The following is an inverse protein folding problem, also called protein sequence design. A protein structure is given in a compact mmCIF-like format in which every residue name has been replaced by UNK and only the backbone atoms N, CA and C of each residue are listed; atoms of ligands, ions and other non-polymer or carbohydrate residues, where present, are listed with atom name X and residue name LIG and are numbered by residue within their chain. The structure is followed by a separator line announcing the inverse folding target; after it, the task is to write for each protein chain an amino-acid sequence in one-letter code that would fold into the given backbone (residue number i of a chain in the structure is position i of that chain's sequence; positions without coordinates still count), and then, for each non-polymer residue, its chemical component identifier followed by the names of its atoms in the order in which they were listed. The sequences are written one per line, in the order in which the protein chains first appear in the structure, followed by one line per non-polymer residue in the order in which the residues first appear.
data_IF_970292483062
#
_entry.id   IF_970292483062
#
_cell.length_a   1.000
_cell.length_b   1.000
_cell.length_c   1.000
_cell.angle_alpha   90.00
_cell.angle_beta   90.00
_cell.angle_gamma   90.00
#
_symmetry.space_group_name_H-M   'P 1'
#
loop_
_entity.id
_entity.type
_entity.pdbx_description
1 polymer ?
#
# COMPACT_ATOMS: atom_id res chain seq x y z
N UNK A 1 1.93 2.57 50.48
CA UNK A 1 2.52 2.27 48.99
C UNK A 1 1.22 1.84 48.16
N UNK A 2 0.33 1.07 48.07
CA UNK A 2 -0.76 0.68 47.19
C UNK A 2 -1.58 2.04 46.24
N UNK A 3 -1.79 3.34 47.16
CA UNK A 3 -2.15 4.19 46.21
C UNK A 3 -1.51 4.91 45.08
N UNK A 4 0.09 4.63 45.91
CA UNK A 4 1.10 5.55 45.11
C UNK A 4 1.62 4.84 43.55
N UNK A 5 1.57 3.49 44.51
CA UNK A 5 2.02 2.57 43.02
C UNK A 5 0.33 2.34 42.13
N UNK A 6 -0.74 2.27 42.03
CA UNK A 6 -1.68 2.72 41.50
C UNK A 6 -1.62 3.71 40.87
N UNK A 7 -1.19 5.00 41.28
CA UNK A 7 -0.64 6.29 40.49
C UNK A 7 -0.03 6.07 38.96
N UNK A 8 1.28 5.84 39.47
CA UNK A 8 2.18 5.81 38.77
C UNK A 8 1.82 4.64 37.39
N UNK A 9 1.47 3.73 37.56
CA UNK A 9 0.90 2.77 36.66
C UNK A 9 0.09 2.68 36.10
N UNK A 10 -0.79 3.60 36.21
CA UNK A 10 -2.09 4.93 35.42
C UNK A 10 -1.26 5.83 34.46
N UNK A 11 -0.78 6.31 35.32
CA UNK A 11 0.26 7.82 34.70
C UNK A 11 0.99 6.82 33.19
N UNK A 12 1.82 5.64 33.33
CA UNK A 12 2.85 5.15 32.82
C UNK A 12 2.03 4.14 31.60
N UNK A 13 0.52 4.18 32.08
CA UNK A 13 0.37 3.48 31.19
C UNK A 13 -1.08 4.36 30.11
N UNK A 14 -1.20 5.59 30.52
CA UNK A 14 -1.70 6.75 29.82
C UNK A 14 0.00 6.92 29.06
N UNK A 15 1.05 7.20 29.34
CA UNK A 15 2.26 7.53 28.48
C UNK A 15 2.37 6.69 27.49
N UNK A 16 2.59 5.35 27.76
CA UNK A 16 2.77 4.46 27.09
C UNK A 16 1.81 4.10 25.72
N UNK A 17 0.34 4.63 25.96
CA UNK A 17 -0.28 4.64 25.16
C UNK A 17 -0.55 5.89 23.71
N UNK A 18 0.38 7.09 25.05
CA UNK A 18 0.38 8.42 23.98
C UNK A 18 1.65 8.17 23.23
N UNK A 19 2.68 6.96 23.94
CA UNK A 19 3.72 7.32 22.74
C UNK A 19 3.58 5.72 21.55
N UNK A 20 2.81 5.16 21.93
CA UNK A 20 2.41 4.19 21.07
C UNK A 20 1.48 4.81 19.94
N UNK A 21 0.56 5.66 20.35
CA UNK A 21 0.12 6.77 19.29
C UNK A 21 1.34 7.32 18.17
N UNK A 22 2.47 8.04 18.40
CA UNK A 22 3.59 7.79 17.67
C UNK A 22 4.23 7.09 16.79
N UNK A 23 4.19 5.65 16.74
CA UNK A 23 4.27 4.85 15.81
C UNK A 23 3.82 4.47 14.73
N UNK A 24 4.16 4.63 13.81
CA UNK A 24 4.18 4.50 12.48
C UNK A 24 3.89 3.08 12.32
N UNK A 25 2.92 2.37 11.90
CA UNK A 25 3.66 1.16 11.63
C UNK A 25 3.67 0.74 10.02
N UNK A 26 4.78 0.33 9.44
CA UNK A 26 4.50 -0.14 8.39
C UNK A 26 4.00 -1.50 7.90
N UNK A 27 2.80 -1.69 7.21
CA UNK A 27 2.61 -2.65 6.51
C UNK A 27 3.32 -3.38 5.59
N UNK A 28 3.39 -4.83 5.85
CA UNK A 28 3.89 -5.75 4.88
C UNK A 28 2.88 -6.60 4.05
N UNK A 29 1.89 -6.00 3.39
CA UNK A 29 0.87 -6.60 2.75
C UNK A 29 0.11 -7.91 3.87
N UNK A 30 -0.52 -8.35 2.98
CA UNK A 30 -1.33 -10.26 3.06
C UNK A 30 -0.53 -11.26 3.23
N UNK A 31 0.66 -11.24 2.44
CA UNK A 31 2.06 -12.20 2.96
C UNK A 31 1.46 -13.61 2.63
N UNK A 32 0.43 -13.98 1.41
CA UNK A 32 0.22 -15.17 1.34
C UNK A 32 1.15 -15.87 0.88
N UNK A 33 1.96 -15.52 0.22
CA UNK A 33 3.68 -15.74 0.12
C UNK A 33 4.10 -17.12 1.21
N UNK A 34 3.70 -16.70 2.37
CA UNK A 34 4.36 -17.74 3.46
C UNK A 34 3.16 -19.17 3.69
N UNK A 35 2.34 -19.18 2.82
CA UNK A 35 0.82 -20.26 3.26
C UNK A 35 1.07 -20.78 1.98
N UNK A 36 1.46 -20.21 0.81
CA UNK A 36 1.20 -20.92 -0.53
C UNK A 36 2.79 -21.56 -0.97
N UNK A 37 2.90 -22.47 -1.70
CA UNK A 37 3.73 -23.26 -2.07
C UNK A 37 4.74 -22.61 -3.38
N UNK A 38 3.62 -21.71 -4.16
CA UNK A 38 3.48 -20.88 -5.13
C UNK A 38 2.69 -20.14 -6.31
N UNK A 39 3.01 -19.87 -7.31
CA UNK A 39 1.54 -19.02 -8.04
C UNK A 39 0.61 -20.26 -8.64
N UNK A 40 -0.41 -19.68 -8.18
CA UNK A 40 -1.33 -21.18 -8.50
C UNK A 40 -3.15 -20.27 -8.66
N UNK A 41 -3.74 -20.43 -9.65
CA UNK A 41 -5.55 -20.18 -9.62
C UNK A 41 -6.11 -20.98 -8.51
N UNK A 42 -5.51 -21.75 -8.24
CA UNK A 42 -6.23 -23.33 -6.99
C UNK A 42 -5.48 -23.28 -5.74
N UNK A 43 -5.29 -21.37 -5.90
CA UNK A 43 -4.93 -21.34 -4.16
C UNK A 43 -5.96 -20.79 -2.97
N UNK A 44 -6.32 -21.37 -2.07
CA UNK A 44 -7.30 -20.82 -1.01
C UNK A 44 -7.02 -20.03 -0.83
N UNK A 45 -7.79 -18.85 -1.06
CA UNK A 45 -7.80 -17.33 -0.32
C UNK A 45 -8.07 -17.27 1.11
N UNK A 46 -8.78 -17.98 1.15
CA UNK A 46 -9.51 -18.08 2.71
C UNK A 46 -8.62 -18.85 3.47
N UNK A 47 -7.64 -19.71 3.24
CA UNK A 47 -6.44 -20.08 3.67
C UNK A 47 -5.81 -19.09 4.31
N UNK A 48 -5.22 -18.23 2.98
CA UNK A 48 -4.54 -17.32 3.23
C UNK A 48 -4.81 -15.67 4.64
N UNK A 49 -6.09 -15.48 4.12
CA UNK A 49 -7.18 -14.49 4.92
C UNK A 49 -6.82 -15.16 6.43
N UNK A 50 -7.04 -16.41 6.71
CA UNK A 50 -7.44 -17.01 7.66
C UNK A 50 -6.19 -16.77 8.56
N UNK A 51 -4.97 -17.54 7.98
CA UNK A 51 -3.40 -17.66 8.22
C UNK A 51 -3.00 -15.82 8.73
N UNK A 52 -3.11 -15.30 7.84
CA UNK A 52 -3.06 -13.79 7.65
C UNK A 52 -3.82 -13.14 9.23
N UNK A 53 -5.35 -13.21 9.71
CA UNK A 53 -6.04 -13.37 10.37
C UNK A 53 -5.15 -13.44 11.76
N UNK A 54 -4.69 -14.42 12.13
CA UNK A 54 -3.76 -15.43 12.62
C UNK A 54 -2.34 -15.12 13.77
N UNK A 55 -2.07 -14.72 12.45
CA UNK A 55 -0.12 -14.33 12.67
C UNK A 55 -0.50 -13.03 12.69
N UNK A 56 -0.82 -12.02 12.42
CA UNK A 56 -0.96 -10.35 12.41
C UNK A 56 -1.61 -9.41 13.35
N UNK A 57 -2.35 -10.17 14.22
CA UNK A 57 -2.80 -9.38 15.61
C UNK A 57 -1.57 -9.42 16.74
N UNK A 58 -0.63 -10.04 16.09
CA UNK A 58 0.74 -9.11 16.88
C UNK A 58 1.50 -8.77 16.15
N UNK A 59 1.46 -8.51 14.69
CA UNK A 59 1.83 -6.72 13.96
C UNK A 59 1.71 -5.61 14.80
N UNK A 60 3.00 -4.79 14.18
CA UNK A 60 3.06 -3.04 14.77
C UNK A 60 1.23 -2.67 14.34
N UNK A 61 1.13 -3.00 13.10
CA UNK A 61 -0.38 -2.09 12.40
C UNK A 61 -1.23 -2.59 13.13
N UNK A 62 -1.31 -3.56 13.72
CA UNK A 62 -2.43 -4.20 14.65
C UNK A 62 -2.12 -4.17 15.57
N UNK A 63 -1.66 -3.72 16.65
CA UNK A 63 -1.34 -3.73 18.07
C UNK A 63 -2.25 -2.60 18.47
N UNK A 64 -2.59 -1.35 17.68
CA UNK A 64 -3.73 -0.36 18.21
C UNK A 64 -5.20 -0.79 17.88
N UNK A 65 -5.21 -1.76 17.23
CA UNK A 65 -6.63 -2.00 16.98
C UNK A 65 -6.75 -3.39 18.54
N UNK A 66 -5.76 -3.75 18.80
CA UNK A 66 -5.97 -4.91 20.00
C UNK A 66 -5.87 -3.81 20.92
N UNK A 67 -5.15 -3.36 21.28
CA UNK A 67 -5.48 -2.42 22.05
C UNK A 67 -6.57 -1.41 22.68
N UNK A 68 -7.21 -1.31 21.71
CA UNK A 68 -8.57 -0.61 21.53
C UNK A 68 -9.46 -1.31 22.00
N UNK A 69 -9.34 -2.93 21.48
CA UNK A 69 -10.49 -3.91 21.48
C UNK A 69 -9.78 -4.23 23.04
N UNK A 70 -9.02 -4.41 23.28
CA UNK A 70 -9.03 -4.95 24.76
C UNK A 70 -9.31 -3.31 26.18
N UNK A 71 -8.99 -2.40 25.23
CA UNK A 71 -9.59 -1.73 26.08
C UNK A 71 -11.55 -1.53 26.03
N UNK A 72 -11.69 -1.25 24.66
CA UNK A 72 -13.41 -2.01 25.20
C UNK A 72 -13.74 -3.01 25.41
N UNK A 73 -13.19 -4.23 25.68
CA UNK A 73 -13.38 -5.10 26.94
C UNK A 73 -13.56 -4.82 28.20
N UNK A 74 -11.96 -4.08 28.71
CA UNK A 74 -12.13 -3.69 30.00
C UNK A 74 -13.25 -2.58 30.21
N UNK A 75 -13.67 -2.10 29.39
CA UNK A 75 -14.74 -0.86 29.75
C UNK A 75 -15.87 -1.89 29.80
N UNK A 76 -16.14 -2.60 29.35
CA UNK A 76 -17.27 -3.75 29.13
C UNK A 76 -17.37 -4.64 30.37
N UNK A 77 -16.65 -4.66 30.81
CA UNK A 77 -16.34 -5.67 32.15
C UNK A 77 -16.30 -5.08 33.37
N UNK A 78 -15.25 -3.79 33.65
CA UNK A 78 -14.72 -3.62 34.66
C UNK A 78 -16.11 -2.51 35.22
N UNK A 79 -16.91 -1.43 34.10
CA UNK A 79 -17.65 -0.51 34.76
C UNK A 79 -18.42 -0.95 35.41
N UNK A 80 -19.39 -2.38 34.45
CA UNK A 80 -21.21 -2.70 35.46
C UNK A 80 -20.13 -3.75 36.86
N UNK A 81 -18.94 -4.38 36.72
CA UNK A 81 -18.54 -4.59 37.93
C UNK A 81 -18.29 -3.60 39.00
N UNK A 82 -17.57 -2.56 39.21
CA UNK A 82 -17.35 -1.33 39.74
C UNK A 82 -19.07 -0.80 40.36
N UNK A 83 -20.10 -0.51 39.29
CA UNK A 83 -21.40 -0.47 39.22
C UNK A 83 -22.11 -1.34 40.20
N UNK A 84 -21.85 -2.14 40.13
CA UNK A 84 -23.03 -3.41 40.71
C UNK A 84 -22.15 -3.53 42.39
N UNK A 85 -21.25 -3.72 42.15
CA UNK A 85 -20.09 -3.53 43.30
C UNK A 85 -20.52 -2.57 44.36
N UNK A 86 -20.63 -1.22 43.52
CA UNK A 86 -21.19 0.14 44.36
C UNK A 86 -22.46 0.24 44.45
N UNK A 87 -23.46 0.15 43.58
CA UNK A 87 -24.68 -0.08 44.20
C UNK A 87 -25.12 -1.18 45.14
N UNK A 88 -24.92 -2.06 44.84
CA UNK A 88 -24.92 -3.44 45.65
C UNK A 88 -24.37 -3.17 47.20
N UNK A 89 -22.80 -2.57 47.08
CA UNK A 89 -22.48 -2.45 48.64
C UNK A 89 -23.32 -1.42 49.46
N UNK A 90 -23.46 -0.14 48.62
CA UNK A 90 -24.67 0.86 48.56
C UNK A 90 -25.85 0.52 49.59
N UNK A 91 -26.64 -0.30 48.92
CA UNK A 91 -28.05 -0.91 48.98
C UNK A 91 -27.70 -2.37 50.37
N UNK A 92 -26.76 -2.74 50.33
CA UNK A 92 -26.75 -4.32 51.32
C UNK A 92 -25.90 -3.43 52.51
N UNK A 93 -25.52 -2.52 52.26
CA UNK A 93 -25.01 -1.35 53.61
C UNK A 93 -25.70 -0.30 54.38
N UNK A 94 -26.31 -0.28 53.73
CA UNK A 94 -27.81 0.88 53.87
C UNK A 94 -28.78 0.41 54.89
N UNK A 95 -28.66 -1.07 54.68
CA UNK A 95 -29.55 -1.83 55.69
C UNK A 95 -28.55 -2.50 56.75
N UNK A 96 -27.01 -2.53 56.92
CA UNK A 96 -26.38 -2.69 58.38
C UNK A 96 -25.11 -1.85 58.54
N UNK A 97 -26.04 -0.77 59.48
CA UNK A 97 -24.95 0.16 60.36
C UNK A 97 -25.10 1.32 59.57
N UNK A 98 -25.75 2.47 60.51
CA UNK A 98 -25.30 3.69 60.11
C UNK A 98 -23.80 4.35 60.34
N UNK A 99 -23.76 4.79 58.98
CA UNK A 99 -22.15 5.29 58.71
C UNK A 99 -22.57 6.74 59.32
N UNK A 100 -21.71 7.13 60.42
CA UNK A 100 -22.14 8.13 61.26
C UNK A 100 -21.39 9.84 60.57
N UNK A 101 -22.90 10.49 60.53
CA UNK A 101 -22.76 11.76 59.95
C UNK A 101 -21.72 12.15 60.19
N UNK A 102 -20.71 13.10 59.54
CA UNK A 102 -19.99 14.25 59.80
C UNK A 102 -18.54 13.85 60.31
N UNK A 103 -17.32 13.37 59.61
CA UNK A 103 -16.60 13.71 60.11
C UNK A 103 -15.85 14.67 59.10
N UNK A 104 -15.30 16.05 59.94
CA UNK A 104 -14.59 16.94 58.97
C UNK A 104 -13.63 16.40 58.06
N UNK A 105 -12.95 15.59 58.33
CA UNK A 105 -11.96 14.55 57.77
C UNK A 105 -12.40 14.07 56.52
N UNK A 106 -13.55 13.60 56.75
CA UNK A 106 -14.32 12.86 55.01
C UNK A 106 -14.51 13.42 54.10
N UNK A 107 -14.96 14.72 53.95
CA UNK A 107 -14.63 15.89 52.97
C UNK A 107 -13.90 16.34 52.31
N UNK A 108 -12.88 16.44 53.20
CA UNK A 108 -11.22 17.02 52.54
C UNK A 108 -11.03 15.23 51.76
N UNK A 109 -11.39 14.04 52.02
CA UNK A 109 -10.75 13.04 51.64
C UNK A 109 -11.48 12.67 50.19
N UNK A 110 -12.85 12.99 50.28
CA UNK A 110 -13.85 13.05 48.93
C UNK A 110 -13.60 13.96 47.89
N UNK A 111 -13.02 15.13 48.14
CA UNK A 111 -12.99 16.49 47.28
C UNK A 111 -12.04 15.67 46.76
N UNK A 112 -11.20 15.24 47.40
CA UNK A 112 -9.46 14.88 46.69
C UNK A 112 -9.66 13.93 45.81
N UNK A 113 -10.64 12.66 46.13
CA UNK A 113 -10.80 11.99 45.11
C UNK A 113 -11.89 11.92 43.99
N UNK A 114 -12.45 12.99 44.39
CA UNK A 114 -13.20 13.89 43.19
C UNK A 114 -12.20 14.37 41.83
N UNK A 115 -11.45 15.43 42.47
CA UNK A 115 -10.62 15.75 41.35
C UNK A 115 -9.54 14.72 40.86
N UNK A 116 -9.13 13.33 41.44
CA UNK A 116 -8.74 12.70 41.11
C UNK A 116 -9.49 11.70 39.55
N UNK A 117 -10.77 11.76 40.13
CA UNK A 117 -11.50 10.77 38.83
C UNK A 117 -11.84 12.06 37.68
N UNK A 118 -11.55 13.23 37.88
CA UNK A 118 -11.63 14.19 37.03
C UNK A 118 -10.52 13.57 35.85
N UNK A 119 -9.47 14.29 36.93
CA UNK A 119 -8.15 13.82 36.03
C UNK A 119 -8.15 12.33 35.01
N UNK A 120 -8.41 11.66 35.71
CA UNK A 120 -8.43 10.57 35.15
C UNK A 120 -9.81 9.95 34.01
N UNK A 121 -10.72 10.83 34.18
CA UNK A 121 -11.63 10.93 32.98
C UNK A 121 -11.02 12.12 32.10
N UNK A 122 -10.84 13.03 32.11
CA UNK A 122 -10.19 13.67 31.35
C UNK A 122 -8.90 12.99 30.55
N UNK A 123 -7.89 12.17 31.20
CA UNK A 123 -7.12 11.96 30.15
C UNK A 123 -7.49 10.65 29.53
N UNK A 124 -8.35 9.87 29.95
CA UNK A 124 -9.61 8.88 29.10
C UNK A 124 -10.06 9.34 28.14
N UNK A 125 -10.58 10.78 28.22
CA UNK A 125 -11.53 11.64 27.23
C UNK A 125 -10.36 11.57 26.15
N UNK A 126 -9.32 12.62 26.62
CA UNK A 126 -8.45 13.36 25.52
C UNK A 126 -7.70 11.64 24.91
N UNK A 127 -7.23 10.59 25.30
CA UNK A 127 -6.83 9.52 24.61
C UNK A 127 -8.12 8.83 23.70
N UNK A 128 -9.16 8.71 23.98
CA UNK A 128 -10.94 8.29 23.00
C UNK A 128 -10.52 9.31 21.96
N UNK A 129 -10.46 10.51 21.90
CA UNK A 129 -10.72 11.63 21.02
C UNK A 129 -9.50 11.30 20.11
N UNK A 130 -7.91 11.34 20.64
CA UNK A 130 -6.48 11.01 19.40
C UNK A 130 -6.88 10.03 19.05
N UNK A 131 -7.23 8.68 19.29
CA UNK A 131 -7.70 7.67 18.96
C UNK A 131 -8.76 7.76 17.90
N UNK A 132 -9.69 8.38 18.16
CA UNK A 132 -10.99 8.81 17.31
C UNK A 132 -10.05 9.25 15.59
N UNK A 133 -9.22 10.20 15.91
CA UNK A 133 -8.73 11.72 15.07
C UNK A 133 -7.76 10.55 14.17
N UNK A 134 -6.88 9.93 15.25
CA UNK A 134 -6.07 8.90 14.26
C UNK A 134 -6.74 8.21 13.08
N UNK A 135 -7.59 7.21 13.79
CA UNK A 135 -8.37 6.19 13.07
C UNK A 135 -9.03 6.67 11.94
N UNK A 136 -9.86 8.23 12.39
CA UNK A 136 -10.38 8.89 10.70
C UNK A 136 -9.41 8.78 10.05
N UNK A 137 -8.39 9.71 10.57
CA UNK A 137 -7.66 10.76 9.69
C UNK A 137 -6.49 8.91 8.77
N UNK A 138 -6.49 7.94 9.45
CA UNK A 138 -5.71 6.65 8.53
C UNK A 138 -7.04 6.20 7.71
N UNK A 139 -8.24 6.06 8.10
CA UNK A 139 -9.21 5.45 6.70
C UNK A 139 -9.20 6.57 5.83
N UNK A 140 -9.27 7.54 6.23
CA UNK A 140 -9.49 8.71 5.09
C UNK A 140 -7.84 8.74 4.17
N UNK A 141 -7.05 8.74 4.87
CA UNK A 141 -5.60 8.76 3.83
C UNK A 141 -5.52 7.46 3.17
N UNK A 142 -5.63 6.30 3.98
CA UNK A 142 -5.65 4.97 3.49
C UNK A 142 -6.51 4.59 2.27
N UNK A 143 -7.79 4.84 2.29
CA UNK A 143 -8.72 4.94 1.13
C UNK A 143 -7.93 5.61 0.00
N UNK A 144 -7.64 7.27 0.24
CA UNK A 144 -7.27 7.40 -0.96
C UNK A 144 -5.91 7.07 -1.53
N UNK A 145 -4.92 6.61 -0.59
CA UNK A 145 -3.91 6.16 -1.56
C UNK A 145 -3.67 5.02 -2.11
N UNK A 146 -4.82 3.82 -1.56
CA UNK A 146 -5.03 3.00 -2.42
C UNK A 146 -5.39 3.21 -3.87
N UNK A 147 -6.60 3.79 -3.90
CA UNK A 147 -6.44 3.98 -5.18
C UNK A 147 -5.53 4.90 -5.79
N UNK A 148 -5.22 6.29 -5.54
CA UNK A 148 -3.89 6.93 -5.65
C UNK A 148 -2.89 6.00 -6.67
N UNK A 149 -2.51 5.26 -5.55
CA UNK A 149 -1.47 4.52 -5.76
C UNK A 149 -1.95 2.57 -6.99
N UNK A 150 -3.07 2.49 -6.78
CA UNK A 150 -3.75 1.76 -8.26
C UNK A 150 -3.73 2.13 -9.48
N UNK A 151 -3.79 3.60 -9.44
CA UNK A 151 -3.91 4.13 -10.68
C UNK A 151 -2.85 4.57 -11.64
N UNK A 152 -1.95 4.69 -10.30
CA UNK A 152 -0.37 5.34 -10.31
C UNK A 152 0.61 4.49 -11.02
N UNK A 153 0.08 3.17 -10.57
CA UNK A 153 1.37 2.06 -10.48
C UNK A 153 0.90 0.91 -11.23
N UNK A 154 -0.61 0.93 -11.64
CA UNK A 154 -1.15 -0.29 -12.43
C UNK A 154 -1.90 0.36 -13.78
N UNK A 155 -2.79 1.12 -13.62
CA UNK A 155 -3.45 1.47 -14.68
C UNK A 155 -2.66 2.50 -15.57
N UNK A 156 -1.51 3.41 -15.09
CA UNK A 156 -0.72 3.98 -16.15
C UNK A 156 0.19 3.59 -16.68
N UNK A 157 0.78 2.37 -15.77
CA UNK A 157 1.99 1.03 -15.76
C UNK A 157 1.47 0.41 -17.43
N UNK A 158 0.32 0.40 -17.72
CA UNK A 158 -0.55 -0.66 -18.39
C UNK A 158 -0.90 0.26 -19.91
N UNK A 159 -1.19 1.46 -19.71
CA UNK A 159 -1.13 2.45 -20.70
C UNK A 159 -0.35 2.95 -21.16
N UNK A 160 0.95 3.15 -20.28
CA UNK A 160 2.33 3.34 -20.74
C UNK A 160 2.95 1.99 -22.09
N UNK A 161 2.73 0.99 -21.50
CA UNK A 161 3.30 -0.32 -21.99
C UNK A 161 3.13 -0.33 -23.28
N UNK A 162 1.45 -0.19 -23.33
CA UNK A 162 0.74 -0.15 -24.74
C UNK A 162 1.09 0.95 -25.65
N UNK A 163 0.91 1.90 -25.15
CA UNK A 163 1.88 3.03 -26.11
C UNK A 163 2.98 2.88 -26.73
N UNK A 164 4.00 2.39 -25.96
CA UNK A 164 5.27 1.85 -26.22
C UNK A 164 5.20 0.74 -27.14
N UNK A 165 4.34 -0.04 -27.08
CA UNK A 165 4.39 -1.47 -27.64
C UNK A 165 3.72 -0.95 -29.16
N UNK A 166 2.74 -0.18 -29.04
CA UNK A 166 1.76 0.37 -30.34
C UNK A 166 3.11 1.40 -31.26
N UNK A 167 3.95 2.36 -30.76
CA UNK A 167 5.28 2.79 -31.23
C UNK A 167 5.96 1.97 -31.52
N UNK A 168 6.57 0.94 -31.24
CA UNK A 168 7.29 -0.26 -31.94
C UNK A 168 7.00 -1.08 -32.85
N UNK A 169 5.83 -1.64 -32.43
CA UNK A 169 5.37 -2.41 -33.84
C UNK A 169 4.81 -1.48 -35.26
N UNK A 170 4.67 -0.09 -35.13
CA UNK A 170 4.42 0.76 -35.92
C UNK A 170 5.54 0.68 -37.18
N UNK A 171 5.09 0.05 -38.14
CA UNK A 171 6.06 0.56 -39.48
C UNK A 171 5.89 1.75 -40.18
N UNK A 172 6.47 2.80 -40.24
CA UNK A 172 6.38 4.06 -40.81
C UNK A 172 6.30 3.77 -42.19
N UNK A 173 7.07 3.27 -42.84
CA UNK A 173 7.42 2.79 -44.40
C UNK A 173 6.10 2.22 -44.81
N UNK A 174 5.46 1.24 -44.01
CA UNK A 174 4.44 0.50 -44.93
C UNK A 174 2.92 1.32 -44.02
N UNK A 175 3.19 2.59 -43.16
CA UNK A 175 2.03 2.92 -42.68
C UNK A 175 0.84 1.75 -41.60
N UNK A 176 1.64 0.49 -41.41
CA UNK A 176 1.02 -0.43 -40.84
C UNK A 176 1.62 -0.81 -39.84
N UNK A 177 1.20 -1.58 -38.61
CA UNK A 177 1.38 -2.31 -37.71
C UNK A 177 2.40 -3.90 -38.05
N UNK A 178 2.82 -4.27 -37.14
CA UNK A 178 3.79 -5.72 -37.24
C UNK A 178 2.31 -6.84 -37.17
N UNK A 179 1.87 -7.50 -37.89
CA UNK A 179 1.26 -8.38 -37.71
C UNK A 179 1.61 -9.20 -36.65
N UNK A 180 0.46 -9.62 -35.31
CA UNK A 180 -0.76 -9.26 -35.55
C UNK A 180 -1.52 -8.36 -35.45
N UNK A 181 -0.86 -7.33 -34.68
CA UNK A 181 -1.07 -6.02 -34.63
C UNK A 181 -2.38 -4.81 -35.53
N UNK A 182 -2.59 -4.73 -35.04
CA UNK A 182 -3.90 -3.64 -35.37
C UNK A 182 -4.28 -2.15 -34.76
N UNK A 183 -4.89 -1.15 -35.06
CA UNK A 183 -5.13 -0.28 -34.35
C UNK A 183 -6.45 -0.84 -33.38
N UNK A 184 -7.43 -1.53 -34.36
CA UNK A 184 -8.69 -2.18 -33.32
C UNK A 184 -8.02 -3.00 -32.40
N UNK A 185 -6.89 -3.48 -32.52
CA UNK A 185 -6.34 -4.68 -31.16
C UNK A 185 -5.52 -3.36 -29.74
N UNK A 186 -5.31 -2.48 -30.35
CA UNK A 186 -4.71 -1.83 -29.17
C UNK A 186 -5.61 -0.74 -28.58
N UNK A 187 -6.73 -0.62 -29.53
CA UNK A 187 -7.99 0.27 -29.14
C UNK A 187 -8.82 -0.47 -28.22
N UNK A 188 -9.05 -1.65 -28.59
CA UNK A 188 -9.56 -2.50 -27.43
C UNK A 188 -9.21 -3.07 -26.11
N UNK A 189 -7.56 -2.74 -25.83
CA UNK A 189 -7.07 -3.35 -24.96
C UNK A 189 -7.10 -1.81 -24.31
N UNK A 190 -6.90 -0.35 -24.66
CA UNK A 190 -7.29 0.64 -24.17
C UNK A 190 -8.35 1.18 -23.92
N UNK A 191 -9.56 0.50 -24.51
CA UNK A 191 -10.98 0.81 -24.07
C UNK A 191 -10.85 -0.25 -22.56
N UNK A 192 -10.84 -1.72 -22.61
CA UNK A 192 -10.56 -2.27 -21.54
C UNK A 192 -10.09 -1.77 -20.36
N UNK A 193 -8.95 -0.91 -20.32
CA UNK A 193 -8.24 -0.48 -19.55
C UNK A 193 -8.96 1.19 -18.96
N UNK A 194 -9.35 1.50 -19.93
CA UNK A 194 -10.20 2.87 -19.80
C UNK A 194 -11.61 2.52 -18.88
N UNK A 195 -12.19 1.25 -19.38
CA UNK A 195 -13.54 0.50 -18.43
C UNK A 195 -13.20 0.63 -17.26
N UNK A 196 -12.03 -0.18 -16.78
CA UNK A 196 -11.20 0.01 -15.38
C UNK A 196 -11.08 0.76 -14.65
N UNK A 197 -10.54 1.77 -15.16
CA UNK A 197 -10.45 2.81 -14.96
C UNK A 197 -11.78 3.45 -14.51
N UNK A 198 -12.19 3.93 -14.85
CA UNK A 198 -14.00 4.19 -15.14
C UNK A 198 -14.92 3.66 -14.22
N UNK A 199 -14.53 2.39 -13.71
CA UNK A 199 -15.13 1.70 -12.85
C UNK A 199 -14.35 1.79 -11.42
N UNK A 200 -13.30 1.80 -11.37
CA UNK A 200 -12.70 2.04 -10.51
C UNK A 200 -12.86 3.87 -9.66
N UNK A 201 -12.24 4.68 -10.60
CA UNK A 201 -12.75 6.02 -10.31
C UNK A 201 -14.70 6.00 -10.06
N UNK A 202 -15.18 5.26 -10.34
CA UNK A 202 -16.69 5.40 -9.60
C UNK A 202 -16.33 4.93 -8.28
N UNK A 203 -15.69 3.67 -7.93
CA UNK A 203 -15.91 3.21 -6.79
C UNK A 203 -15.15 3.52 -5.77
N UNK A 204 -13.91 4.74 -6.49
CA UNK A 204 -13.21 5.53 -5.70
C UNK A 204 -13.79 7.05 -5.23
N UNK A 205 -14.90 7.23 -6.20
CA UNK A 205 -15.92 8.43 -5.84
C UNK A 205 -16.80 7.67 -4.51
N UNK A 206 -17.06 6.91 -4.16
CA UNK A 206 -17.99 5.85 -3.30
C UNK A 206 -17.44 5.57 -2.74
N UNK A 207 -16.11 5.12 -1.86
CA UNK A 207 -15.69 4.77 -1.15
C UNK A 207 -15.23 6.16 -0.49
N UNK A 208 -14.69 6.97 -1.25
CA UNK A 208 -14.01 8.34 -0.52
C UNK A 208 -15.26 9.20 0.12
N UNK A 209 -16.61 9.32 -0.54
CA UNK A 209 -17.46 9.84 0.02
C UNK A 209 -18.42 9.12 1.82
N UNK A 210 -18.24 7.96 1.60
CA UNK A 210 -18.36 7.07 2.57
C UNK A 210 -17.41 7.10 3.91
N UNK A 211 -15.90 6.97 3.16
CA UNK A 211 -14.65 7.27 4.30
C UNK A 211 -14.80 8.83 4.73
N UNK A 212 -15.26 9.85 3.94
CA UNK A 212 -15.36 11.30 4.69
C UNK A 212 -16.40 11.57 5.33
N UNK A 213 -17.36 11.10 5.07
CA UNK A 213 -18.76 11.32 5.66
C UNK A 213 -18.54 9.95 7.18
N UNK A 214 -17.85 8.87 7.01
CA UNK A 214 -17.18 8.32 8.12
C UNK A 214 -16.78 9.35 9.21
N UNK A 215 -15.10 9.86 8.75
CA UNK A 215 -14.52 10.46 9.75
C UNK A 215 -14.78 11.99 10.10
N UNK A 216 -16.45 12.28 9.03
CA UNK A 216 -16.57 13.30 9.37
C UNK A 216 -17.55 13.43 11.13
N UNK A 217 -18.36 12.63 11.17
CA UNK A 217 -19.00 12.41 11.86
C UNK A 217 -17.93 11.62 13.05
N UNK A 218 -16.97 11.09 12.49
CA UNK A 218 -16.12 10.73 13.73
C UNK A 218 -15.34 11.97 14.58
N UNK A 219 -14.97 12.76 13.55
CA UNK A 219 -14.55 14.21 14.45
C UNK A 219 -15.58 14.83 15.42
N UNK A 220 -16.50 14.95 14.16
CA UNK A 220 -18.04 15.52 15.43
C UNK A 220 -18.14 14.86 16.49
N UNK A 221 -18.14 13.40 16.60
CA UNK A 221 -18.12 12.48 18.05
C UNK A 221 -16.71 12.93 19.08
N UNK A 222 -15.74 13.29 18.60
CA UNK A 222 -14.90 12.97 19.41
C UNK A 222 -14.89 14.66 19.87
N UNK A 223 -15.48 15.20 19.82
CA UNK A 223 -15.96 16.54 20.56
C UNK A 223 -17.33 16.41 21.74
N UNK A 224 -17.67 15.36 21.54
CA UNK A 224 -18.69 14.82 22.93
C UNK A 224 -18.53 14.74 24.11
N UNK A 225 -17.33 13.75 24.05
CA UNK A 225 -16.78 13.38 25.33
C UNK A 225 -16.11 14.53 26.06
N UNK A 226 -15.67 15.68 25.35
CA UNK A 226 -15.54 17.10 25.87
C UNK A 226 -16.47 17.73 26.72
N UNK A 227 -17.03 17.92 25.80
CA UNK A 227 -19.18 18.37 25.80
C UNK A 227 -19.30 18.13 27.02
N UNK A 228 -19.34 16.53 27.04
CA UNK A 228 -19.76 15.59 28.26
C UNK A 228 -19.09 16.34 30.03
N UNK A 229 -17.46 16.05 29.15
CA UNK A 229 -16.91 16.76 30.71
C UNK A 229 -17.15 17.97 31.44
N UNK A 230 -17.49 18.98 30.38
CA UNK A 230 -17.70 20.34 31.02
C UNK A 230 -19.51 19.94 31.98
N UNK A 231 -20.26 19.26 31.75
CA UNK A 231 -21.23 19.01 33.06
C UNK A 231 -20.28 18.56 34.30
N UNK A 232 -19.35 17.69 34.03
CA UNK A 232 -18.85 16.85 35.16
C UNK A 232 -18.14 18.39 36.12
N UNK A 233 -17.84 18.32 35.69
CA UNK A 233 -17.24 20.42 35.95
C UNK A 233 -17.74 20.66 36.36
N UNK A 234 -19.10 21.33 35.74
CA UNK A 234 -20.13 22.37 35.88
C UNK A 234 -21.09 21.95 37.68
N UNK A 235 -20.86 20.47 37.89
CA UNK A 235 -21.43 19.71 39.05
C UNK A 235 -21.07 19.61 40.02
N UNK A 236 -19.36 19.53 39.64
CA UNK A 236 -18.70 19.43 41.07
C UNK A 236 -18.38 20.95 41.31
N UNK A 237 -18.62 22.22 40.64
CA UNK A 237 -18.41 23.39 40.64
C UNK A 237 -19.73 23.53 41.79
N UNK A 238 -20.94 23.39 41.44
CA UNK A 238 -22.50 23.23 42.05
C UNK A 238 -22.54 22.33 43.52
N UNK A 239 -21.14 21.53 43.95
CA UNK A 239 -21.54 21.18 44.27
C UNK A 239 -22.96 20.12 44.53
N UNK A 240 -23.59 19.48 43.23
CA UNK A 240 -24.79 18.80 43.66
C UNK A 240 -24.51 17.45 43.58
N UNK A 241 -24.48 16.81 44.90
CA UNK A 241 -24.07 15.45 45.53
C UNK A 241 -24.90 14.33 45.25
N UNK A 242 -26.30 14.24 44.90
CA UNK A 242 -27.13 13.05 45.23
C UNK A 242 -27.91 12.28 43.66
N UNK A 243 -27.93 12.72 43.04
CA UNK A 243 -28.64 11.92 41.84
C UNK A 243 -28.60 12.21 40.14
N UNK A 244 -28.02 13.68 39.83
CA UNK A 244 -27.72 13.78 38.55
C UNK A 244 -25.91 13.22 38.32
N UNK A 245 -25.26 13.12 39.22
CA UNK A 245 -23.96 12.96 38.90
C UNK A 245 -24.02 11.31 38.59
N UNK A 246 -24.45 10.24 38.79
CA UNK A 246 -24.88 8.87 38.96
C UNK A 246 -25.54 8.56 37.64
N UNK A 247 -26.99 9.35 37.29
CA UNK A 247 -27.52 9.46 36.21
C UNK A 247 -26.48 9.18 34.76
N UNK A 248 -25.81 10.67 34.96
CA UNK A 248 -24.54 10.98 34.00
C UNK A 248 -23.15 9.98 33.58
N UNK A 249 -23.19 9.50 34.68
CA UNK A 249 -22.29 8.36 35.04
C UNK A 249 -22.51 7.16 34.00
N UNK A 250 -23.94 6.85 33.93
CA UNK A 250 -24.36 5.81 32.71
C UNK A 250 -24.67 6.23 31.47
N UNK A 251 -24.70 7.43 31.37
CA UNK A 251 -24.28 8.06 30.10
C UNK A 251 -23.45 7.88 29.30
N UNK A 252 -22.24 8.66 30.16
CA UNK A 252 -20.77 8.46 29.73
C UNK A 252 -20.45 6.72 29.63
N UNK A 253 -20.73 6.19 30.19
CA UNK A 253 -20.74 4.45 30.48
C UNK A 253 -21.17 4.14 28.83
N UNK A 254 -22.22 3.98 28.46
CA UNK A 254 -23.07 4.14 26.85
C UNK A 254 -22.32 4.67 25.92
N UNK A 255 -21.76 5.88 26.18
CA UNK A 255 -21.09 6.85 24.73
C UNK A 255 -19.73 5.87 24.61
N UNK A 256 -19.16 5.77 26.17
CA UNK A 256 -17.64 5.03 25.99
C UNK A 256 -17.82 3.65 25.29
N UNK A 257 -18.70 3.01 25.56
CA UNK A 257 -18.76 1.70 24.43
C UNK A 257 -19.20 1.98 23.55
N UNK A 258 -19.66 3.20 22.55
CA UNK A 258 -20.39 3.16 21.27
C UNK A 258 -18.89 3.80 20.46
N UNK A 259 -18.33 5.11 21.35
CA UNK A 259 -16.53 5.23 20.41
C UNK A 259 -15.65 4.78 20.80
N UNK A 260 -15.29 3.41 21.26
CA UNK A 260 -14.46 2.93 21.59
C UNK A 260 -14.98 1.41 20.50
N UNK A 261 -16.31 0.91 20.05
CA UNK A 261 -16.58 0.10 19.24
C UNK A 261 -16.20 0.97 17.64
N UNK A 262 -16.43 2.47 17.78
CA UNK A 262 -15.97 3.31 16.76
C UNK A 262 -14.63 3.51 16.39
N UNK A 263 -13.86 3.57 17.41
CA UNK A 263 -12.29 3.64 17.06
C UNK A 263 -11.94 2.25 16.58
N UNK A 264 -12.18 1.06 17.23
CA UNK A 264 -11.66 -0.21 16.28
C UNK A 264 -12.31 -0.24 15.44
N UNK A 265 -13.40 -0.15 14.92
CA UNK A 265 -13.88 -0.27 13.68
C UNK A 265 -12.64 0.40 12.20
N UNK A 266 -12.64 2.28 13.00
CA UNK A 266 -11.83 2.89 12.01
C UNK A 266 -10.42 2.20 12.15
N UNK A 267 -9.79 1.62 13.18
CA UNK A 267 -8.13 1.49 12.92
C UNK A 267 -8.16 0.34 12.29
N UNK A 268 -9.12 -0.78 12.74
CA UNK A 268 -9.11 -1.90 11.64
C UNK A 268 -9.14 -1.66 10.37
N UNK A 269 -9.95 -0.84 9.85
CA UNK A 269 -10.34 -0.49 8.08
C UNK A 269 -9.30 0.61 7.74
N UNK A 270 -8.74 1.30 8.73
CA UNK A 270 -7.61 1.86 8.32
C UNK A 270 -6.25 0.75 7.83
N UNK A 271 -5.91 -0.26 9.08
CA UNK A 271 -5.05 -1.33 8.39
C UNK A 271 -5.46 -2.07 7.77
N UNK A 272 -6.60 -2.24 7.14
CA UNK A 272 -6.70 -3.03 6.22
C UNK A 272 -6.59 -2.33 4.71
N UNK A 273 -6.70 -0.76 4.81
CA UNK A 273 -5.91 -0.32 3.89
C UNK A 273 -4.25 -0.28 3.33
N UNK A 274 -3.82 -0.12 4.68
CA UNK A 274 -2.42 -0.31 4.86
C UNK A 274 -1.95 -1.63 3.82
N UNK A 275 -2.79 -2.75 4.21
CA UNK A 275 -2.26 -3.98 3.66
C UNK A 275 -2.32 -4.06 2.25
N UNK A 276 -3.73 -3.42 1.89
CA UNK A 276 -3.98 -3.53 0.43
C UNK A 276 -2.79 -2.57 -0.35
N UNK A 277 -2.70 -1.32 0.24
CA UNK A 277 -1.26 -0.70 -0.03
C UNK A 277 -0.06 -1.47 -0.47
N UNK A 278 0.06 -2.28 0.40
CA UNK A 278 1.41 -2.88 0.78
C UNK A 278 1.16 -3.89 -0.31
N UNK A 279 0.21 -4.88 -0.89
CA UNK A 279 -0.21 -5.74 -1.85
C UNK A 279 0.02 -5.12 -3.81
N UNK A 280 -0.06 -3.77 -3.15
CA UNK A 280 0.06 -3.03 -4.25
C UNK A 280 1.65 -2.28 -5.00
N UNK A 281 2.15 -2.47 -3.80
CA UNK A 281 3.57 -2.18 -3.84
C UNK A 281 4.22 -3.77 -4.27
N UNK A 282 4.11 -4.79 -3.13
CA UNK A 282 4.50 -6.11 -4.10
C UNK A 282 4.09 -6.80 -5.43
N UNK A 283 2.85 -6.38 -5.91
CA UNK A 283 2.63 -5.88 -7.35
C UNK A 283 3.50 -5.52 -8.48
N UNK A 284 3.87 -4.63 -8.34
CA UNK A 284 4.79 -3.22 -8.62
C UNK A 284 6.13 -4.04 -8.82
N UNK A 285 6.47 -4.56 -7.75
CA UNK A 285 7.86 -5.06 -7.31
C UNK A 285 7.85 -6.69 -8.19
N UNK A 286 6.95 -7.15 -8.41
CA UNK A 286 6.76 -8.50 -8.77
C UNK A 286 7.20 -9.57 -7.83
N UNK A 287 6.82 -8.98 -6.74
CA UNK A 287 7.23 -10.05 -5.45
C UNK A 287 5.69 -10.56 -4.92
N UNK A 288 6.29 -11.83 -4.53
CA UNK A 288 4.87 -12.31 -4.00
C UNK A 288 4.37 -11.95 -3.16
N UNK A 289 2.85 -12.33 -3.55
CA UNK A 289 2.04 -11.54 -2.73
C UNK A 289 0.12 -12.29 -3.46
N UNK A 290 -0.15 -11.46 -2.96
CA UNK A 290 -1.72 -12.06 -3.19
C UNK A 290 -2.50 -11.75 -5.12
N UNK A 291 -1.89 -10.63 -5.19
CA UNK A 291 -1.89 -10.20 -6.69
C UNK A 291 -0.76 -10.80 -7.88
N UNK A 292 0.17 -11.05 -6.87
CA UNK A 292 0.96 -11.93 -8.19
C UNK A 292 0.63 -13.68 -8.13
N UNK A 293 0.41 -14.43 -7.25
CA UNK A 293 0.40 -15.87 -6.38
C UNK A 293 -1.12 -16.47 -6.95
N UNK A 294 -2.01 -15.73 -7.02
CA UNK A 294 -3.41 -15.99 -7.19
C UNK A 294 -4.07 -14.88 -8.10
N UNK A 295 -4.07 -13.64 -8.17
CA UNK A 295 -5.12 -12.95 -9.56
C UNK A 295 -4.55 -13.11 -10.41
N UNK A 296 -3.05 -13.27 -10.24
CA UNK A 296 -2.37 -13.18 -12.10
C UNK A 296 -2.74 -14.66 -12.65
N UNK A 297 -2.83 -15.28 -11.97
CA UNK A 297 -2.95 -16.94 -12.82
C UNK A 297 -4.33 -17.34 -12.94
N UNK A 298 -5.53 -16.20 -11.83
CA UNK A 298 -6.84 -16.55 -12.21
C UNK A 298 -7.16 -16.36 -13.45
N UNK A 299 -6.62 -15.18 -13.91
CA UNK A 299 -6.71 -13.95 -15.00
C UNK A 299 -5.88 -14.43 -16.30
N UNK A 300 -5.15 -15.15 -15.91
CA UNK A 300 -4.26 -16.29 -17.51
C UNK A 300 -5.43 -17.32 -17.63
N UNK A 301 -5.89 -17.79 -16.43
CA UNK A 301 -7.13 -18.85 -17.21
C UNK A 301 -8.30 -18.21 -17.53
N UNK A 302 -8.56 -17.30 -17.17
CA UNK A 302 -9.97 -16.52 -17.42
C UNK A 302 -9.87 -15.75 -18.86
N UNK A 303 -8.56 -14.83 -18.85
CA UNK A 303 -8.43 -14.33 -20.03
C UNK A 303 -6.84 -15.30 -20.78
N UNK A 304 -6.87 -15.85 -21.79
CA UNK A 304 -5.64 -16.70 -22.13
C UNK A 304 -4.82 -15.99 -23.07
N UNK A 305 -3.70 -15.01 -21.75
CA UNK A 305 -2.76 -14.37 -23.01
C UNK A 305 -1.74 -15.17 -23.08
N UNK A 306 -1.69 -16.24 -22.50
CA UNK A 306 -0.67 -16.96 -23.92
C UNK A 306 -0.27 -17.39 -24.85
N UNK A 307 -0.95 -17.27 -25.74
CA UNK A 307 -1.19 -16.96 -27.39
C UNK A 307 -0.10 -15.45 -27.51
N UNK A 308 -0.74 -14.07 -26.88
CA UNK A 308 -0.06 -13.09 -27.17
C UNK A 308 1.31 -13.02 -26.42
N UNK A 309 1.76 -13.59 -25.44
CA UNK A 309 2.86 -13.61 -24.81
C UNK A 309 3.74 -14.79 -26.00
N UNK A 310 3.58 -15.71 -26.62
CA UNK A 310 4.34 -16.25 -27.71
C UNK A 310 4.35 -15.88 -28.87
N UNK A 311 3.44 -14.59 -28.98
CA UNK A 311 3.58 -14.23 -30.48
C UNK A 311 4.40 -13.17 -30.15
N UNK A 312 4.09 -12.55 -29.20
CA UNK A 312 5.49 -11.02 -28.78
C UNK A 312 6.81 -11.75 -28.64
N UNK A 313 7.06 -13.10 -27.93
CA UNK A 313 8.11 -14.11 -27.91
C UNK A 313 8.54 -13.99 -29.27
N UNK A 314 8.18 -14.63 -29.73
CA UNK A 314 8.05 -15.24 -31.14
C UNK A 314 8.52 -13.98 -32.06
N UNK A 315 7.99 -12.79 -31.95
CA UNK A 315 8.37 -11.51 -32.99
C UNK A 315 9.83 -10.84 -32.11
N UNK A 316 9.71 -11.08 -31.25
CA UNK A 316 11.23 -10.57 -30.23
C UNK A 316 12.42 -11.75 -31.50
N UNK A 317 11.92 -13.13 -31.09
CA UNK A 317 12.90 -13.85 -31.51
C UNK A 317 13.44 -13.64 -32.78
N UNK A 318 12.26 -13.32 -33.82
CA UNK A 318 12.47 -13.11 -35.41
C UNK A 318 12.65 -11.50 -35.52
N UNK A 319 12.98 -11.14 -34.60
CA UNK A 319 13.38 -9.51 -34.80
C UNK A 319 14.72 -9.62 -34.98
N UNK A 320 15.00 -10.26 -33.69
CA UNK A 320 16.41 -10.25 -33.20
C UNK A 320 17.42 -10.92 -34.01
N UNK A 321 16.85 -12.36 -34.80
CA UNK A 321 17.19 -13.30 -35.76
C UNK A 321 17.89 -12.15 -37.00
N UNK A 322 16.25 -11.57 -37.45
CA UNK A 322 16.39 -10.63 -39.03
C UNK A 322 17.90 -9.83 -38.67
N UNK A 323 18.10 -8.75 -37.23
CA UNK A 323 18.73 -8.34 -37.03
C UNK A 323 20.02 -9.05 -37.35
N UNK A 324 20.19 -10.24 -36.79
CA UNK A 324 21.60 -10.58 -36.49
C UNK A 324 21.80 -11.66 -38.03
N UNK A 325 20.82 -11.35 -39.11
CA UNK A 325 21.40 -12.07 -40.09
C UNK A 325 21.61 -10.87 -41.30
N UNK A 326 21.66 -9.39 -40.60
CA UNK A 326 21.19 -8.37 -41.47
C UNK A 326 22.76 -8.12 -41.11
N UNK A 327 22.98 -8.24 -39.81
CA UNK A 327 24.25 -7.83 -39.35
C UNK A 327 25.56 -8.68 -39.53
N UNK A 328 25.08 -9.65 -40.06
CA UNK A 328 26.35 -10.89 -40.46
C UNK A 328 26.68 -10.78 -41.75
N UNK A 329 25.81 -9.66 -42.90
CA UNK A 329 26.75 -9.33 -44.04
C UNK A 329 27.32 -7.85 -44.30
N UNK A 330 27.12 -7.53 -42.72
CA UNK A 330 28.46 -6.62 -42.41
C UNK A 330 29.46 -6.54 -41.61
N UNK A 331 29.59 -8.13 -40.95
CA UNK A 331 30.39 -8.41 -40.32
C UNK A 331 31.47 -8.97 -40.69
N UNK A 332 32.54 -8.61 -40.20
CA UNK A 332 33.44 -9.80 -40.08
C UNK A 332 34.76 -9.95 -39.23
N UNK A 333 35.53 -11.61 -39.06
CA UNK A 333 35.78 -11.84 -38.17
C UNK A 333 37.43 -10.89 -38.17
N UNK A 334 37.63 -9.70 -38.95
CA UNK A 334 38.85 -9.04 -39.96
C UNK A 334 38.69 -7.84 -39.37
N UNK A 335 39.80 -7.29 -38.39
CA UNK A 335 39.95 -5.75 -37.99
C UNK A 335 40.08 -4.65 -39.08
N UNK A 336 40.51 -5.25 -40.12
CA UNK A 336 40.94 -4.22 -41.01
C UNK A 336 40.14 -4.19 -42.40
N UNK A 337 39.31 -3.10 -42.85
CA UNK A 337 38.54 -2.69 -43.88
C UNK A 337 39.36 -3.59 -45.15
N UNK A 338 38.73 -4.15 -45.94
CA UNK A 338 38.86 -4.79 -47.21
C UNK A 338 37.83 -4.17 -48.68
N UNK A 339 38.58 -3.17 -48.96
CA UNK A 339 38.19 -2.60 -49.98
C UNK A 339 37.67 -3.57 -51.55
N UNK A 340 37.59 -4.42 -51.54
CA UNK A 340 37.44 -5.95 -52.20
C UNK A 340 35.78 -6.93 -51.83
N UNK A 341 35.33 -6.35 -50.54
CA UNK A 341 34.28 -6.74 -50.04
C UNK A 341 33.90 -4.88 -49.33
N UNK A 342 33.23 -4.23 -49.72
CA UNK A 342 32.79 -3.35 -49.34
C UNK A 342 31.47 -3.49 -48.24
N UNK A 343 30.99 -4.46 -48.19
CA UNK A 343 29.75 -4.64 -47.50
C UNK A 343 30.61 -4.83 -45.90
N UNK A 344 31.69 -5.83 -45.81
CA UNK A 344 32.40 -5.77 -44.85
C UNK A 344 32.76 -4.53 -43.89
N UNK A 345 32.00 -3.90 -43.48
CA UNK A 345 32.28 -2.48 -42.36
C UNK A 345 32.63 -2.67 -40.76
N UNK A 346 32.07 -3.75 -40.51
CA UNK A 346 31.88 -3.79 -39.05
C UNK A 346 32.76 -4.72 -38.51
N UNK A 347 33.82 -5.06 -37.66
CA UNK A 347 34.43 -6.17 -37.17
C UNK A 347 33.29 -6.84 -35.94
N UNK A 348 33.39 -7.50 -35.82
CA UNK A 348 32.04 -8.42 -35.23
C UNK A 348 33.24 -10.22 -34.17
N UNK A 349 33.60 -9.92 -33.37
CA UNK A 349 34.07 -11.16 -32.35
C UNK A 349 33.80 -11.94 -33.00
N UNK A 350 34.61 -13.34 -33.49
CA UNK A 350 34.11 -14.55 -33.96
C UNK A 350 33.51 -15.42 -33.12
N UNK A 351 32.81 -15.44 -32.05
CA UNK A 351 31.72 -16.08 -31.82
C UNK A 351 30.16 -16.00 -31.65
N UNK A 352 29.52 -14.75 -32.24
CA UNK A 352 28.18 -14.61 -32.10
C UNK A 352 26.97 -13.88 -33.33
N UNK A 353 28.31 -13.67 -34.22
CA UNK A 353 27.09 -12.63 -35.53
C UNK A 353 27.10 -13.42 -36.44
N UNK A 354 27.14 -14.42 -36.82
CA UNK A 354 27.41 -14.99 -38.36
C UNK A 354 26.29 -15.52 -38.73
N UNK A 355 25.01 -15.72 -37.87
CA UNK A 355 24.31 -16.84 -38.26
C UNK A 355 22.71 -16.44 -37.34
N UNK A 356 21.66 -16.54 -37.89
CA UNK A 356 20.45 -15.98 -37.95
C UNK A 356 20.26 -16.79 -35.84
N UNK A 357 20.83 -17.78 -35.67
CA UNK A 357 21.47 -18.95 -34.53
C UNK A 357 21.75 -18.67 -33.57
N UNK A 358 22.58 -17.23 -33.49
CA UNK A 358 23.26 -16.31 -32.68
C UNK A 358 22.43 -15.28 -32.03
N UNK A 359 20.98 -15.20 -32.08
CA UNK A 359 20.14 -14.18 -31.84
C UNK A 359 19.17 -14.93 -31.12
N UNK A 360 18.74 -15.12 -30.30
CA UNK A 360 16.92 -15.79 -30.01
C UNK A 360 16.83 -14.65 -29.07
N UNK A 361 17.50 -13.81 -28.99
CA UNK A 361 16.88 -12.68 -28.32
C UNK A 361 16.87 -11.47 -28.48
N UNK A 362 16.40 -10.05 -28.07
CA UNK A 362 17.19 -8.95 -28.31
C UNK A 362 18.39 -8.98 -27.08
N UNK A 363 18.01 -9.48 -26.40
CA UNK A 363 19.43 -9.05 -25.56
C UNK A 363 20.76 -9.41 -26.10
N UNK A 364 20.43 -10.76 -26.81
CA UNK A 364 21.99 -11.12 -27.36
C UNK A 364 22.03 -10.90 -28.86
N UNK A 365 21.39 -10.01 -29.52
CA UNK A 365 21.16 -8.97 -30.40
C UNK A 365 21.99 -7.75 -29.71
N UNK A 366 21.46 -6.88 -28.65
CA UNK A 366 21.98 -5.92 -28.14
C UNK A 366 23.45 -6.26 -27.49
N UNK A 367 23.67 -7.53 -26.93
CA UNK A 367 25.06 -7.59 -26.69
C UNK A 367 25.67 -7.33 -28.09
N UNK A 368 25.56 -8.51 -29.23
CA UNK A 368 26.51 -8.11 -30.34
C UNK A 368 26.49 -7.20 -31.21
N UNK A 369 25.71 -6.13 -30.96
CA UNK A 369 26.06 -4.30 -31.27
C UNK A 369 26.67 -3.79 -30.63
N UNK A 370 26.47 -4.08 -29.25
CA UNK A 370 27.33 -3.40 -28.22
C UNK A 370 29.12 -4.12 -28.43
N UNK A 371 29.19 -4.98 -28.95
CA UNK A 371 30.52 -5.74 -28.84
C UNK A 371 31.31 -5.62 -30.47
N UNK A 372 30.39 -5.39 -31.68
CA UNK A 372 30.92 -4.29 -33.01
C UNK A 372 31.83 -2.95 -32.94
N UNK A 373 32.21 -2.98 -33.65
CA UNK A 373 33.06 -1.93 -33.74
C UNK A 373 33.03 -1.66 -35.78
N UNK A 374 33.37 -0.61 -35.81
CA UNK A 374 33.36 -0.45 -37.32
C UNK A 374 35.20 -0.34 -37.43
N UNK A 375 35.49 -0.79 -38.74
CA UNK A 375 37.10 -1.36 -39.19
C UNK A 375 37.17 -0.02 -39.63
N UNK A 376 38.74 0.05 -39.50
CA UNK A 376 39.40 1.51 -39.82
C UNK A 376 39.62 1.61 -40.96
N UNK A 377 39.47 2.41 -41.75
CA UNK A 377 39.67 2.57 -43.28
C UNK A 377 38.22 2.01 -44.20
N UNK A 378 37.08 1.97 -43.03
CA UNK A 378 35.69 2.05 -44.03
C UNK A 378 34.54 2.88 -44.25
N UNK A 379 35.47 4.40 -44.07
CA UNK A 379 35.13 5.67 -43.79
C UNK A 379 33.60 5.92 -42.60
N UNK A 380 33.16 4.95 -42.06
CA UNK A 380 32.55 5.30 -41.30
C UNK A 380 33.14 6.13 -40.17
N UNK A 381 34.10 5.52 -38.87
CA UNK A 381 34.67 5.92 -38.08
C UNK A 381 35.83 6.86 -38.53
N UNK A 382 36.39 7.53 -38.42
CA UNK A 382 37.51 8.67 -39.07
C UNK A 382 38.85 7.53 -39.09
N UNK A 383 39.72 8.36 -38.32
CA UNK A 383 41.16 7.57 -38.34
C UNK A 383 40.98 6.64 -36.78
N UNK A 384 40.37 6.16 -36.19
CA UNK A 384 40.27 4.95 -34.76
C UNK A 384 38.58 4.12 -35.43
N UNK A 385 38.81 2.98 -34.74
CA UNK A 385 37.92 2.36 -34.59
C UNK A 385 36.64 3.27 -33.95
N UNK A 386 35.54 3.19 -34.06
CA UNK A 386 34.40 3.38 -33.16
C UNK A 386 33.09 2.62 -33.40
N UNK A 387 32.49 2.24 -31.68
CA UNK A 387 31.47 1.30 -31.74
C UNK A 387 29.96 2.30 -32.08
N UNK A 388 29.13 1.20 -32.05
CA UNK A 388 27.72 1.86 -32.46
C UNK A 388 27.63 3.20 -31.41
N UNK A 389 27.71 3.14 -30.30
CA UNK A 389 27.79 3.97 -29.08
C UNK A 389 28.57 5.56 -29.46
N UNK A 390 29.65 5.29 -29.96
CA UNK A 390 30.37 6.21 -29.98
C UNK A 390 30.36 7.28 -31.45
N UNK A 391 29.41 6.11 -32.19
CA UNK A 391 29.13 7.43 -33.93
C UNK A 391 28.45 8.30 -33.45
N UNK A 392 27.79 8.61 -32.64
CA UNK A 392 27.31 10.16 -32.49
C UNK A 392 28.88 11.00 -32.86
N UNK A 393 29.58 10.77 -32.10
CA UNK A 393 30.62 12.02 -32.06
C UNK A 393 32.14 11.55 -32.73
N UNK A 394 32.14 9.94 -33.09
CA UNK A 394 33.29 9.84 -33.70
C UNK A 394 32.65 9.41 -35.42
N UNK A 395 31.90 9.36 -35.92
CA UNK A 395 31.60 8.75 -37.39
C UNK A 395 31.50 10.42 -38.44
N UNK A 396 32.30 9.76 -39.15
CA UNK A 396 32.44 10.93 -40.14
C UNK A 396 31.49 11.62 -41.16
N UNK A 397 29.97 10.60 -41.42
CA UNK A 397 29.20 10.89 -41.82
C UNK A 397 28.13 11.86 -41.02
N UNK A 398 27.52 12.94 -41.25
CA UNK A 398 26.90 13.69 -40.76
C UNK A 398 25.70 13.23 -40.19
N UNK A 399 24.69 12.95 -41.36
CA UNK A 399 23.59 12.04 -41.28
C UNK A 399 23.73 10.68 -40.63
N UNK A 400 24.77 10.22 -40.70
CA UNK A 400 24.85 8.84 -39.34
C UNK A 400 24.90 9.35 -38.24
N UNK A 401 25.69 10.53 -38.09
CA UNK A 401 25.93 11.42 -36.32
C UNK A 401 24.39 11.65 -35.93
N UNK A 402 23.66 12.55 -37.12
CA UNK A 402 22.11 12.57 -36.69
C UNK A 402 21.28 11.70 -36.32
N UNK A 403 21.46 10.59 -37.30
CA UNK A 403 20.65 9.44 -36.52
C UNK A 403 20.97 8.40 -35.51
N UNK A 404 22.34 8.36 -35.30
CA UNK A 404 23.04 8.23 -34.43
C UNK A 404 22.88 8.67 -32.54
N UNK A 405 22.23 10.43 -32.98
CA UNK A 405 21.94 11.08 -32.21
C UNK A 405 20.80 11.18 -31.05
N UNK A 406 19.48 10.21 -31.99
CA UNK A 406 18.24 10.45 -32.09
C UNK A 406 17.94 9.02 -31.41
N UNK A 407 19.03 7.93 -31.86
CA UNK A 407 18.38 6.73 -31.15
C UNK A 407 19.29 6.28 -29.73
#
# INVERSE_FOLDING_TARGET
MLRFIKRRTFLVFIICMLSALLGSAMSAGLQCDTVWPGPSSDNDVGKCLTTFTISRFSGPSYVFVVINALLLILFLLIFPIIFLCCVCCQCCCACCNEVPSGGRNESKNSRKNLVILMVILLGIGVTVVALIITGCTQLRSGAEDVFTNFKLHIVDYFLNIISELRAATYDSDTGSYTEPFSNSTFDNIRDQITSLQNTTDKYHGDVMNYSELAANVGYALAVFPLFLFSFTFLFAFLNCRSVLPSLFTCVYYLVGIVFALVAVVMLLMGAIFGDVCAEIDLQKTRQPGLFQWYVMPVCENTANFTPYKEQINSMEADFAKQFCEEMSNYCSATTVYNPSTPSDVFYCTTTNATAATDCPTFSSATAILNAAYAKIGSGVCGASNCSFRQCPTQCVDTQLQSKASDA
#
